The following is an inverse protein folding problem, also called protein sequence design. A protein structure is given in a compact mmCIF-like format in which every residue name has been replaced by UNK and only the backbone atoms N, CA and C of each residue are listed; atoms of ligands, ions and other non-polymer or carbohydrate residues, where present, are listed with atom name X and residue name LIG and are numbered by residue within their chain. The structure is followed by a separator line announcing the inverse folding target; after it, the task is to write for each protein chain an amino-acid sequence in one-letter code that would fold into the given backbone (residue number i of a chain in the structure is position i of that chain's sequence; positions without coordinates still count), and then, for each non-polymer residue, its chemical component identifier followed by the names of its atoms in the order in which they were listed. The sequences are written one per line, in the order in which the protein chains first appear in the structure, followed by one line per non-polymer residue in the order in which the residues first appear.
data_IF_448497325290
#
_entry.id   IF_448497325290
#
_cell.length_a   1.000
_cell.length_b   1.000
_cell.length_c   1.000
_cell.angle_alpha   90.00
_cell.angle_beta   90.00
_cell.angle_gamma   90.00
#
_symmetry.space_group_name_H-M   'P 1'
#
loop_
_entity.id
_entity.type
_entity.pdbx_description
1 polymer ?
#
# COMPACT_ATOMS: atom_id res chain seq x y z
N UNK A 1 13.52 1.10 13.99
CA UNK A 1 12.97 1.99 12.36
C UNK A 1 13.14 0.71 11.47
N UNK A 2 11.85 0.40 10.59
CA UNK A 2 11.83 -0.41 9.57
C UNK A 2 12.84 -0.15 8.10
N UNK A 3 13.63 -0.85 7.88
CA UNK A 3 14.34 -1.10 6.65
C UNK A 3 13.32 -1.23 5.61
N UNK A 4 13.41 -0.57 4.53
CA UNK A 4 12.47 -1.57 2.85
C UNK A 4 13.40 -0.34 1.77
N UNK A 5 13.39 -1.09 0.96
CA UNK A 5 13.15 -0.32 -0.37
C UNK A 5 11.21 -0.34 -0.93
N UNK A 6 11.41 0.58 -1.85
CA UNK A 6 10.24 0.93 -2.72
C UNK A 6 10.36 0.58 -3.58
N UNK A 7 9.50 -0.31 -4.45
CA UNK A 7 9.63 -1.96 -5.23
C UNK A 7 8.30 -1.12 -5.94
N UNK A 8 8.62 -1.06 -7.31
CA UNK A 8 7.66 -0.78 -8.45
C UNK A 8 6.82 -2.18 -9.12
N UNK A 9 5.52 -2.39 -9.44
CA UNK A 9 4.75 -3.65 -9.65
C UNK A 9 4.66 -3.36 -11.08
N UNK A 10 5.08 -3.48 -11.94
CA UNK A 10 5.30 -3.44 -13.28
C UNK A 10 3.89 -4.49 -13.72
N UNK A 11 3.43 -5.56 -12.92
CA UNK A 11 2.30 -6.24 -13.66
C UNK A 11 1.04 -5.36 -13.59
N UNK A 12 0.98 -4.34 -12.73
CA UNK A 12 0.20 -3.32 -12.41
C UNK A 12 0.09 -2.03 -12.69
N UNK A 13 0.84 -2.02 -12.81
CA UNK A 13 1.59 -0.15 -13.33
C UNK A 13 1.23 0.11 -14.22
N UNK A 14 0.79 0.88 -15.49
CA UNK A 14 0.36 1.12 -16.41
C UNK A 14 0.58 3.02 -17.11
N UNK A 15 -0.14 3.22 -18.18
CA UNK A 15 -0.22 4.45 -18.44
C UNK A 15 -0.57 5.69 -17.47
N UNK A 16 -1.47 4.78 -16.65
CA UNK A 16 -2.36 6.23 -16.19
C UNK A 16 -2.11 6.06 -14.44
N UNK A 17 -1.31 4.94 -13.89
CA UNK A 17 -0.68 4.98 -12.38
C UNK A 17 0.70 4.01 -12.71
N UNK A 18 1.39 4.69 -11.37
CA UNK A 18 2.49 3.72 -11.40
C UNK A 18 2.11 3.08 -9.68
N UNK A 19 2.19 2.05 -9.92
CA UNK A 19 1.52 1.19 -8.74
C UNK A 19 2.91 0.35 -8.04
N UNK A 20 2.96 1.14 -6.47
CA UNK A 20 4.61 0.80 -5.78
C UNK A 20 3.64 -0.53 -4.59
N UNK A 21 5.04 -1.33 -4.35
CA UNK A 21 4.92 -1.51 -2.84
C UNK A 21 5.98 -1.62 -2.40
N UNK A 22 6.63 -2.01 -0.93
CA UNK A 22 8.02 -2.12 -0.34
C UNK A 22 8.50 -3.91 0.01
N UNK A 23 9.77 -3.51 -0.05
CA UNK A 23 10.26 -5.32 -0.17
C UNK A 23 11.00 -4.95 1.62
N UNK A 24 10.78 -5.62 2.58
CA UNK A 24 11.20 -5.42 3.92
C UNK A 24 12.82 -5.87 3.66
N UNK A 25 13.89 -4.82 4.56
CA UNK A 25 15.18 -5.91 4.49
C UNK A 25 15.35 -7.21 4.91
N UNK A 26 15.47 -7.79 4.01
CA UNK A 26 16.12 -9.31 4.52
C UNK A 26 15.04 -9.76 3.75
N UNK A 27 14.04 -9.83 3.50
CA UNK A 27 12.81 -10.50 2.52
C UNK A 27 12.92 -10.27 0.70
N UNK A 28 12.39 -11.13 0.02
CA UNK A 28 12.53 -11.56 -1.03
C UNK A 28 11.09 -10.83 -1.69
N UNK A 29 9.91 -11.27 -1.25
CA UNK A 29 8.54 -10.70 -1.59
C UNK A 29 8.22 -9.22 -1.12
N UNK A 30 7.64 -8.56 -1.88
CA UNK A 30 6.85 -7.55 -1.27
C UNK A 30 5.91 -7.92 -0.26
N UNK A 31 5.92 -6.49 0.30
CA UNK A 31 4.48 -6.85 1.17
C UNK A 31 3.24 -7.26 0.68
N UNK A 32 2.70 -6.55 -0.39
CA UNK A 32 2.02 -7.10 -1.66
C UNK A 32 1.73 -8.17 -1.94
N UNK A 33 2.94 -9.16 -2.42
CA UNK A 33 3.23 -10.25 -2.52
C UNK A 33 2.89 -11.34 -1.21
N UNK A 34 3.18 -10.83 -0.49
CA UNK A 34 3.27 -11.63 0.99
C UNK A 34 1.69 -11.69 1.56
N UNK A 35 1.18 -10.41 1.23
CA UNK A 35 -0.72 -10.46 1.47
C UNK A 35 -1.46 -11.06 0.43
N UNK A 36 -1.01 -11.59 -0.64
CA UNK A 36 -1.95 -12.33 -1.44
C UNK A 36 -1.78 -13.79 -0.96
N UNK A 37 0.08 -14.46 -0.65
CA UNK A 37 0.19 -15.53 0.13
C UNK A 37 -0.80 -15.71 0.97
N UNK A 38 -0.77 -15.09 2.19
CA UNK A 38 -1.34 -14.78 3.52
C UNK A 38 -2.52 -15.15 3.57
N UNK A 39 -3.39 -14.60 2.29
CA UNK A 39 -4.81 -14.25 2.31
C UNK A 39 -5.52 -15.51 1.07
N UNK A 40 -4.78 -16.69 0.35
CA UNK A 40 -5.05 -17.44 -0.74
C UNK A 40 -6.45 -17.82 -0.57
N UNK A 41 -6.74 -18.15 0.96
CA UNK A 41 -8.28 -18.83 1.03
C UNK A 41 -9.36 -17.58 0.09
N UNK A 42 -8.88 -16.51 0.39
CA UNK A 42 -10.17 -15.61 -0.21
C UNK A 42 -9.83 -15.23 -1.43
N UNK A 43 -10.11 -15.85 -2.02
CA UNK A 43 -9.62 -16.44 -3.91
C UNK A 43 -10.56 -14.67 -4.61
N UNK A 44 -12.11 -14.97 -4.23
CA UNK A 44 -12.69 -13.92 -4.68
C UNK A 44 -12.45 -12.99 -4.68
N UNK A 45 -12.40 -12.56 -3.31
CA UNK A 45 -11.96 -11.01 -3.14
C UNK A 45 -10.34 -10.85 -3.33
N UNK A 46 -9.61 -11.73 -3.71
CA UNK A 46 -8.04 -11.73 -4.40
C UNK A 46 -8.01 -11.16 -5.92
N UNK A 47 -8.94 -11.69 -6.16
CA UNK A 47 -9.30 -11.96 -7.76
C UNK A 47 -9.84 -10.44 -8.14
N UNK A 48 -10.97 -9.83 -7.20
CA UNK A 48 -11.04 -8.36 -7.72
C UNK A 48 -10.00 -7.36 -7.11
N UNK A 49 -9.43 -7.52 -6.26
CA UNK A 49 -8.19 -6.93 -5.65
C UNK A 49 -7.49 -6.78 -6.90
N UNK A 50 -6.86 -7.74 -7.69
CA UNK A 50 -5.92 -7.79 -8.83
C UNK A 50 -6.82 -7.27 -9.99
N UNK A 51 -8.12 -7.31 -10.17
CA UNK A 51 -8.97 -6.67 -11.38
C UNK A 51 -8.48 -4.65 -10.80
N UNK A 52 -8.80 -4.73 -9.73
CA UNK A 52 -9.04 -3.20 -9.34
C UNK A 52 -7.50 -2.63 -9.90
N UNK A 53 -6.45 -3.46 -9.39
CA UNK A 53 -5.30 -2.68 -9.26
C UNK A 53 -4.74 -2.77 -11.10
N UNK A 54 -5.00 -3.23 -11.67
CA UNK A 54 -5.06 -3.26 -13.28
C UNK A 54 -5.85 -1.86 -13.70
N UNK A 55 -7.21 -2.07 -13.27
CA UNK A 55 -7.77 -0.79 -13.79
C UNK A 55 -7.05 0.35 -13.49
N UNK A 56 -6.90 0.12 -12.30
CA UNK A 56 -6.02 1.50 -12.15
C UNK A 56 -4.77 2.26 -12.34
N UNK A 57 -3.92 0.84 -12.97
CA UNK A 57 -2.87 1.16 -13.46
C UNK A 57 -3.41 1.24 -15.02
N UNK A 58 -4.16 0.97 -15.96
CA UNK A 58 -4.32 1.42 -16.94
C UNK A 58 -5.22 2.12 -17.73
N UNK A 59 -6.37 1.85 -16.56
CA UNK A 59 -7.54 2.87 -16.71
C UNK A 59 -7.76 4.16 -16.40
N UNK A 60 -8.37 3.99 -15.30
CA UNK A 60 -8.55 5.37 -14.18
C UNK A 60 -7.55 5.96 -13.92
N UNK A 61 -6.55 5.77 -13.24
CA UNK A 61 -5.63 5.74 -12.49
C UNK A 61 -6.39 5.41 -11.08
N UNK A 62 -5.06 6.05 -9.93
CA UNK A 62 -6.17 5.36 -8.94
C UNK A 62 -7.03 6.28 -7.86
N UNK A 63 -7.92 6.24 -8.52
CA UNK A 63 -9.15 7.40 -7.96
C UNK A 63 -9.73 6.82 -6.39
N UNK A 64 -9.63 8.69 -5.53
CA UNK A 64 -9.72 8.73 -4.14
C UNK A 64 -10.73 7.57 -4.00
N UNK A 65 -12.13 7.73 -4.45
CA UNK A 65 -13.21 7.19 -4.18
C UNK A 65 -12.81 5.30 -3.98
N UNK A 66 -11.85 4.83 -4.32
CA UNK A 66 -11.61 3.47 -4.40
C UNK A 66 -11.50 2.88 -3.53
N UNK A 67 -10.89 3.92 -2.71
CA UNK A 67 -10.33 4.11 -0.80
C UNK A 67 -11.07 4.39 -0.01
N UNK A 68 -10.68 3.53 1.29
CA UNK A 68 -11.21 4.27 2.43
C UNK A 68 -10.47 4.94 3.25
N UNK A 69 -10.29 6.35 3.18
CA UNK A 69 -9.18 7.18 3.74
C UNK A 69 -9.44 7.75 5.18
N UNK A 70 -10.33 7.11 6.32
CA UNK A 70 -10.50 7.44 7.25
C UNK A 70 -11.20 6.57 7.98
N UNK A 71 -10.11 5.10 8.12
CA UNK A 71 -10.91 3.83 8.59
C UNK A 71 -9.66 3.94 9.46
N UNK A 72 -11.22 3.91 11.54
CA UNK A 72 -10.09 3.13 12.07
C UNK A 72 -9.13 5.06 12.49
N UNK A 73 -7.89 4.81 13.05
CA UNK A 73 -7.21 6.08 13.01
C UNK A 73 -5.97 5.63 11.59
N UNK A 74 -6.27 5.87 10.79
CA UNK A 74 -5.54 5.59 9.77
C UNK A 74 -5.04 6.69 9.49
N UNK A 75 -4.13 7.50 9.19
CA UNK A 75 -3.78 9.05 8.98
C UNK A 75 -2.62 8.96 8.03
N UNK A 76 -2.42 10.66 7.26
CA UNK A 76 -0.92 11.20 6.61
C UNK A 76 -1.14 10.21 5.42
N UNK A 77 -2.01 10.13 4.55
CA UNK A 77 -2.32 9.61 3.50
C UNK A 77 -2.46 7.66 3.62
N UNK A 78 -2.73 7.16 4.86
CA UNK A 78 -2.90 6.15 5.14
C UNK A 78 -4.05 5.62 4.57
N UNK A 79 -4.33 4.27 3.79
CA UNK A 79 -5.68 3.79 3.56
C UNK A 79 -6.05 2.81 3.75
N UNK A 80 -7.21 2.28 3.06
CA UNK A 80 -7.58 0.84 2.63
C UNK A 80 -8.12 0.69 1.74
N UNK A 81 -7.66 0.15 0.91
CA UNK A 81 -8.78 -0.93 -0.30
C UNK A 81 -9.37 -2.13 0.25
N UNK A 82 -10.54 -1.72 -0.14
CA UNK A 82 -12.00 -2.69 0.68
C UNK A 82 -12.22 -3.75 -0.24
N UNK A 83 -12.35 -5.18 -0.07
CA UNK A 83 -13.40 -6.17 -1.03
C UNK A 83 -13.91 -6.92 0.12
N UNK A 84 -15.43 -6.48 0.31
CA UNK A 84 -15.96 -7.04 0.98
C UNK A 84 -15.19 -7.20 2.70
N UNK A 85 -15.15 -8.02 2.82
CA UNK A 85 -13.78 -8.25 4.58
C UNK A 85 -12.78 -8.32 4.51
N UNK A 86 -11.96 -8.20 3.25
CA UNK A 86 -10.72 -7.91 3.26
C UNK A 86 -10.33 -6.34 3.05
N UNK A 87 -9.42 -5.93 3.94
CA UNK A 87 -8.54 -5.02 3.73
C UNK A 87 -6.97 -4.85 3.30
N UNK A 88 -6.80 -3.87 2.53
CA UNK A 88 -5.55 -4.08 2.04
C UNK A 88 -5.27 -2.41 2.32
N UNK A 89 -3.88 -2.10 2.96
CA UNK A 89 -3.82 -1.12 3.35
C UNK A 89 -2.37 -0.29 2.97
N UNK A 90 -2.70 0.95 2.78
CA UNK A 90 -1.59 1.55 1.24
C UNK A 90 -1.16 2.92 1.94
N UNK A 91 0.03 3.53 1.43
CA UNK A 91 -0.11 5.14 1.34
C UNK A 91 -0.90 5.76 -0.19
N UNK A 92 -1.89 6.59 -0.29
CA UNK A 92 -2.00 6.90 -1.14
C UNK A 92 -1.83 8.20 -0.96
N UNK A 93 -0.91 8.30 -2.29
CA UNK A 93 -0.24 9.48 -2.56
C UNK A 93 -1.53 10.74 -3.68
N UNK A 94 -1.55 9.76 -4.97
CA UNK A 94 -2.24 10.72 -5.49
C UNK A 94 -2.72 9.71 -6.79
N UNK A 95 -3.88 10.41 -7.17
CA UNK A 95 -4.67 9.56 -8.54
C UNK A 95 -3.39 8.86 -9.31
N UNK A 96 -1.92 9.20 -9.56
CA UNK A 96 -1.02 8.90 -10.33
C UNK A 96 0.00 7.59 -9.58
N UNK A 97 -0.26 7.76 -8.59
CA UNK A 97 0.55 6.96 -7.63
C UNK A 97 -0.15 6.24 -6.02
N UNK A 98 0.67 4.93 -5.66
CA UNK A 98 0.07 4.48 -4.71
C UNK A 98 0.64 3.52 -3.94
N UNK A 99 0.66 3.55 -2.69
CA UNK A 99 2.21 2.25 -2.01
C UNK A 99 1.41 1.46 -1.42
N UNK A 100 1.43 0.29 -1.85
CA UNK A 100 0.48 -0.79 -1.35
C UNK A 100 1.51 -2.05 -0.39
N UNK A 101 1.33 -2.09 0.99
CA UNK A 101 1.29 -3.01 2.20
C UNK A 101 0.64 -4.26 2.40
N UNK A 102 0.34 -4.17 3.35
CA UNK A 102 0.13 -5.71 3.59
C UNK A 102 -1.89 -5.35 4.30
N UNK A 103 -2.46 -6.49 4.58
CA UNK A 103 -3.72 -6.54 5.16
C UNK A 103 -4.03 -7.71 5.42
N UNK A 104 -5.22 -7.63 5.82
CA UNK A 104 -5.93 -9.31 5.84
C UNK A 104 -7.83 -9.41 6.24
N UNK A 105 -8.03 -10.04 6.61
CA UNK A 105 -9.53 -10.16 6.82
C UNK A 105 -10.47 -9.50 8.33
N UNK A 106 -11.00 -8.86 7.83
CA UNK A 106 -11.57 -7.85 9.19
C UNK A 106 -12.91 -8.88 9.12
N UNK A 107 -13.05 -9.50 10.61
CA UNK A 107 -14.43 -9.83 10.92
C UNK A 107 -15.55 -8.79 10.73
N UNK A 108 -16.66 -9.48 10.13
CA UNK A 108 -17.64 -8.06 10.47
C UNK A 108 -18.13 -7.97 12.14
N UNK A 109 -18.03 -8.59 13.13
CA UNK A 109 -18.19 -8.88 14.47
C UNK A 109 -17.15 -7.78 14.93
N UNK A 110 -16.60 -7.46 14.56
CA UNK A 110 -15.46 -6.49 14.60
C UNK A 110 -16.18 -4.83 13.88
N UNK A 111 -15.74 -3.35 15.10
CA UNK A 111 -16.08 -2.31 14.18
C UNK A 111 -14.39 -1.87 13.77
N UNK A 112 -13.80 -2.01 14.09
CA UNK A 112 -12.69 -0.93 13.85
C UNK A 112 -11.61 -2.36 13.93
N UNK A 113 -10.30 -1.91 12.84
CA UNK A 113 -9.26 -3.00 12.95
C UNK A 113 -8.83 -2.87 14.00
N UNK A 114 -8.39 -1.78 14.96
CA UNK A 114 -8.05 -2.38 16.31
C UNK A 114 -8.40 -3.42 17.18
N UNK A 115 -8.94 -3.53 17.46
CA UNK A 115 -9.76 -4.86 17.62
C UNK A 115 -9.36 -5.74 17.24
N UNK A 116 -8.61 -6.07 15.98
CA UNK A 116 -8.04 -7.46 16.15
C UNK A 116 -6.37 -7.17 16.03
N UNK A 117 -6.10 -7.58 16.73
CA UNK A 117 -4.18 -7.66 16.74
C UNK A 117 -3.65 -7.84 15.83
N UNK A 118 -3.79 -8.86 14.70
CA UNK A 118 -3.24 -9.48 13.28
C UNK A 118 -3.04 -7.44 12.72
N UNK A 119 -4.68 -8.03 12.54
CA UNK A 119 -4.89 -6.74 11.39
C UNK A 119 -4.22 -5.23 11.80
N UNK A 120 -4.61 -4.69 12.69
CA UNK A 120 -4.15 -3.63 13.99
C UNK A 120 -2.50 -3.97 13.69
N UNK A 121 -1.81 -4.77 13.81
CA UNK A 121 -0.20 -5.09 13.48
C UNK A 121 -0.01 -4.03 11.81
N UNK A 122 -0.93 -5.04 11.12
CA UNK A 122 -0.80 -4.47 9.54
C UNK A 122 -1.24 -3.20 9.25
N UNK A 123 -1.93 -2.29 10.22
CA UNK A 123 -2.44 -1.00 10.17
C UNK A 123 -1.36 -0.43 10.15
N UNK A 124 -0.51 -0.44 11.50
CA UNK A 124 0.98 0.13 11.97
C UNK A 124 1.56 0.07 11.42
N UNK A 125 2.63 -1.24 10.58
CA UNK A 125 3.29 -1.47 9.43
C UNK A 125 3.19 -0.37 8.64
N UNK A 126 1.81 -0.15 7.97
CA UNK A 126 1.62 0.50 7.24
C UNK A 126 1.56 2.29 7.31
N UNK A 127 1.81 2.50 8.42
CA UNK A 127 1.70 3.95 8.63
C UNK A 127 3.03 4.29 9.46
N UNK A 128 4.09 3.13 9.85
CA UNK A 128 5.75 3.51 9.66
C UNK A 128 6.21 3.25 8.62
N UNK A 129 5.54 2.62 7.61
CA UNK A 129 6.18 2.68 6.15
C UNK A 129 5.79 4.40 5.35
N UNK A 130 4.59 4.53 5.73
CA UNK A 130 4.14 5.76 5.11
C UNK A 130 4.48 7.17 5.60
N UNK A 131 5.16 7.03 6.91
CA UNK A 131 6.13 7.67 7.97
C UNK A 131 7.18 8.57 7.23
N UNK A 132 7.70 7.28 6.41
CA UNK A 132 9.16 7.07 6.10
C UNK A 132 9.14 7.78 4.67
N UNK A 133 7.88 6.94 4.12
CA UNK A 133 7.98 7.99 2.39
C UNK A 133 7.94 9.01 2.43
N UNK A 134 6.91 9.48 3.28
CA UNK A 134 6.10 10.84 3.46
C UNK A 134 7.36 11.61 3.69
N UNK A 135 8.37 11.49 4.67
CA UNK A 135 9.61 12.45 4.91
C UNK A 135 10.62 12.49 3.89
N UNK A 136 10.84 11.19 3.88
CA UNK A 136 11.58 11.11 2.42
C UNK A 136 11.05 12.27 0.93
N UNK A 137 9.69 12.22 1.04
CA UNK A 137 9.32 13.29 -0.49
C UNK A 137 9.31 14.52 0.41
N UNK A 138 9.11 15.02 1.34
CA UNK A 138 9.35 16.43 2.40
C UNK A 138 10.62 16.77 1.96
N UNK A 139 11.46 15.85 2.29
CA UNK A 139 13.38 16.30 2.23
C UNK A 139 13.47 16.24 0.74
N UNK A 140 12.91 15.47 -0.49
CA UNK A 140 13.90 15.79 -1.21
C UNK A 140 14.16 14.52 -2.27
N UNK A 141 14.41 13.35 -1.03
CA UNK A 141 15.00 12.12 -1.29
C UNK A 141 14.23 11.46 -1.97
N UNK A 142 12.78 11.59 -2.31
CA UNK A 142 12.16 10.87 -3.44
C UNK A 142 11.19 11.81 -3.96
N UNK A 143 11.45 12.29 -5.22
CA UNK A 143 10.13 13.11 -5.80
C UNK A 143 9.65 12.18 -6.54
N UNK A 144 8.08 12.29 -6.44
CA UNK A 144 7.52 11.69 -7.49
C UNK A 144 6.59 12.27 -8.43
N UNK A 145 6.85 12.00 -9.73
CA UNK A 145 6.78 12.82 -10.91
C UNK A 145 5.63 13.01 -11.09
N UNK A 146 5.01 13.68 -12.12
CA UNK A 146 3.73 14.33 -11.92
C UNK A 146 2.71 12.82 -12.79
N UNK A 147 3.46 11.70 -13.34
CA UNK A 147 3.13 10.73 -14.17
C UNK A 147 2.67 9.52 -13.00
N UNK A 148 3.62 10.22 -12.00
CA UNK A 148 3.39 9.18 -10.65
C UNK A 148 4.35 8.36 -10.72
N UNK A 149 5.47 8.42 -12.02
CA UNK A 149 7.06 7.49 -11.84
C UNK A 149 7.84 7.88 -10.89
N UNK A 150 8.44 7.54 -10.02
CA UNK A 150 9.29 7.98 -8.61
C UNK A 150 10.95 7.94 -9.34
N UNK A 151 11.68 9.07 -8.84
CA UNK A 151 13.00 9.75 -8.88
C UNK A 151 13.74 9.08 -7.32
N UNK A 152 14.46 8.71 -7.65
CA UNK A 152 14.88 8.39 -5.71
C UNK A 152 16.52 8.84 -5.85
N UNK A 153 16.32 10.11 -5.38
CA UNK A 153 17.76 10.80 -5.38
C UNK A 153 19.10 10.65 -3.66
N UNK A 154 18.22 10.51 -2.78
CA UNK A 154 18.85 9.37 -1.99
C UNK A 154 17.96 9.10 -0.99
N UNK A 155 18.60 8.08 -0.51
CA UNK A 155 17.25 6.61 0.11
C UNK A 155 18.52 5.74 0.95
N UNK A 156 18.85 6.17 2.40
CA UNK A 156 19.34 5.25 3.09
C UNK A 156 19.06 4.71 4.26
N UNK A 157 18.65 3.29 3.65
CA UNK A 157 17.93 2.26 4.69
C UNK A 157 19.03 1.90 5.98
N UNK A 158 20.14 2.41 6.58
CA UNK A 158 21.04 1.72 7.12
C UNK A 158 20.70 3.16 8.18
N UNK A 159 20.21 4.62 8.17
CA UNK A 159 20.11 5.13 9.04
C UNK A 159 19.26 5.65 9.65
N UNK A 160 18.44 4.02 10.34
CA UNK A 160 17.53 3.70 10.85
C UNK A 160 17.99 3.28 12.67
#
# INVERSE_FOLDING_TARGET
MMNFEITELSDFSGEMAHIYSVTLKGQEQTLLEQFFDDNAEYREELTVIVEKLLVMGNDTGCRYEFFKHHEGALADGVAALRVGQIRLYCLYFDRTAVFFGSGGYKSPEIKAYQEDPELNAKAVQMREIAARINKAIINKDIVIEQDGSITINYWDDEDD
#
